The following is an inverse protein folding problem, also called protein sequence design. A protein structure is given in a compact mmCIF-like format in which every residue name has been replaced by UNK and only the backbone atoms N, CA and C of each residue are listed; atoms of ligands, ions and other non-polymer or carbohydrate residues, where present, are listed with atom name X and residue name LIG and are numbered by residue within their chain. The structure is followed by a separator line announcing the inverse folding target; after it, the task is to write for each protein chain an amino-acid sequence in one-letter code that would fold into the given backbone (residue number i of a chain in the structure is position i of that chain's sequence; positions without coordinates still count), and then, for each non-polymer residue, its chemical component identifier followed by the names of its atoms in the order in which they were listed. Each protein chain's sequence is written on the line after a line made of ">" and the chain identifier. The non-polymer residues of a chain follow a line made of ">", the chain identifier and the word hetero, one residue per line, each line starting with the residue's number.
data_IF_685525335690
#
_entry.id   IF_685525335690
#
_cell.length_a   1.000
_cell.length_b   1.000
_cell.length_c   1.000
_cell.angle_alpha   90.00
_cell.angle_beta   90.00
_cell.angle_gamma   90.00
#
_symmetry.space_group_name_H-M   'P 1'
#
loop_
_entity.id
_entity.type
_entity.pdbx_description
1 polymer ?
#
# COMPACT_ATOMS: atom_id res chain seq x y z
N UNK A 1 -15.05 47.74 26.97
CA UNK A 1 -13.72 46.32 26.33
C UNK A 1 -14.23 44.85 26.83
N UNK A 2 -14.66 44.32 25.74
CA UNK A 2 -15.36 43.36 25.97
C UNK A 2 -14.40 42.33 25.13
N UNK A 3 -13.67 41.76 25.91
CA UNK A 3 -12.51 40.73 25.04
C UNK A 3 -13.39 39.24 24.43
N UNK A 4 -14.09 39.24 23.56
CA UNK A 4 -14.50 37.87 23.09
C UNK A 4 -13.91 37.17 22.64
N UNK A 5 -12.93 36.25 23.61
CA UNK A 5 -12.31 35.34 23.19
C UNK A 5 -13.28 34.51 22.02
N UNK A 6 -12.90 34.43 20.97
CA UNK A 6 -13.27 33.63 19.93
C UNK A 6 -12.52 31.67 20.03
N UNK A 7 -13.35 30.73 20.49
CA UNK A 7 -12.16 29.60 20.23
C UNK A 7 -11.60 29.55 18.86
N UNK A 8 -9.53 29.38 19.79
CA UNK A 8 -8.98 29.40 18.53
C UNK A 8 -9.25 28.28 17.91
N UNK A 9 -9.59 27.84 16.36
CA UNK A 9 -9.83 26.81 15.57
C UNK A 9 -8.54 26.63 15.71
N UNK A 10 -8.61 24.83 16.73
CA UNK A 10 -7.32 24.19 16.36
C UNK A 10 -7.27 23.64 15.06
N UNK A 11 -6.89 24.12 13.28
CA UNK A 11 -7.28 23.17 12.30
C UNK A 11 -5.92 21.76 12.52
N UNK A 12 -6.36 21.05 13.30
CA UNK A 12 -4.83 19.54 13.24
C UNK A 12 -5.84 19.17 12.13
N UNK A 13 -4.25 19.27 11.08
CA UNK A 13 -4.46 18.47 10.06
C UNK A 13 -3.79 16.81 10.80
N UNK A 14 -4.05 15.57 9.94
CA UNK A 14 -3.92 14.88 10.28
C UNK A 14 -2.17 14.07 10.21
N UNK A 15 -1.63 13.43 10.67
CA UNK A 15 -0.29 13.41 10.98
C UNK A 15 -0.46 11.77 10.48
N UNK A 16 0.32 11.85 8.69
CA UNK A 16 0.81 10.62 8.47
C UNK A 16 1.39 10.44 8.40
N UNK A 17 2.29 8.66 8.76
CA UNK A 17 3.82 8.77 8.21
C UNK A 17 4.27 7.35 7.36
N UNK A 18 5.50 6.72 6.77
CA UNK A 18 5.45 6.39 6.04
C UNK A 18 6.62 5.53 6.71
N UNK A 19 6.70 4.10 6.96
CA UNK A 19 7.63 3.41 7.33
C UNK A 19 7.79 2.43 6.19
N UNK A 20 9.08 2.56 5.35
CA UNK A 20 10.19 2.00 4.67
C UNK A 20 10.96 0.84 5.15
N UNK A 21 10.11 -0.80 5.57
CA UNK A 21 11.18 -1.93 5.94
C UNK A 21 11.90 -2.54 5.27
N UNK A 22 12.98 -2.41 5.65
CA UNK A 22 14.00 -3.52 4.73
C UNK A 22 14.79 -2.98 3.28
N UNK A 23 15.26 -3.39 2.64
CA UNK A 23 15.92 -2.81 1.40
C UNK A 23 14.96 -1.88 0.33
N UNK A 24 13.79 -2.81 0.12
CA UNK A 24 12.83 -2.77 -1.13
C UNK A 24 11.59 -1.49 -0.33
N UNK A 25 11.43 -1.74 0.99
CA UNK A 25 10.55 -0.26 1.70
C UNK A 25 11.81 0.76 2.03
N UNK A 26 12.82 0.26 2.31
CA UNK A 26 13.91 1.87 2.23
C UNK A 26 13.94 2.53 1.05
N UNK A 27 13.79 1.48 -0.16
CA UNK A 27 14.11 2.20 -1.36
C UNK A 27 12.81 2.86 -2.21
N UNK A 28 11.85 2.41 -1.69
CA UNK A 28 10.47 3.02 -2.09
C UNK A 28 10.42 4.63 -1.34
N UNK A 29 10.76 4.21 -0.13
CA UNK A 29 10.91 5.67 0.63
C UNK A 29 11.77 6.43 0.48
N UNK A 30 12.75 6.60 -0.69
CA UNK A 30 13.36 7.12 -1.23
C UNK A 30 13.41 7.80 -2.31
N UNK A 31 12.51 7.49 -2.75
CA UNK A 31 11.71 7.51 -4.11
C UNK A 31 10.48 8.49 -4.06
N UNK A 32 9.88 8.32 -3.08
CA UNK A 32 8.85 9.00 -2.51
C UNK A 32 9.69 10.35 -2.06
N UNK A 33 10.26 10.34 -1.40
CA UNK A 33 11.04 11.75 -1.23
C UNK A 33 11.78 12.44 -2.19
N UNK A 34 12.23 11.86 -3.18
CA UNK A 34 12.53 12.11 -4.71
C UNK A 34 11.37 13.31 -5.46
N UNK A 35 10.64 11.87 -5.23
CA UNK A 35 9.33 12.38 -5.81
C UNK A 35 8.76 13.40 -5.20
N UNK A 36 8.80 14.13 -4.08
CA UNK A 36 8.57 15.06 -3.45
C UNK A 36 6.88 14.97 -2.74
N UNK A 37 6.73 13.78 -2.36
CA UNK A 37 5.65 13.29 -1.90
C UNK A 37 5.43 14.02 0.01
N UNK A 38 4.30 15.07 -0.30
CA UNK A 38 4.18 16.15 0.45
C UNK A 38 3.56 15.78 1.89
N UNK A 39 3.32 16.17 3.12
CA UNK A 39 1.91 16.27 4.36
C UNK A 39 2.76 14.54 4.87
N UNK A 40 3.22 14.14 4.65
CA UNK A 40 4.30 12.97 5.56
C UNK A 40 5.38 12.71 5.95
N UNK A 41 5.54 12.24 6.70
CA UNK A 41 6.69 12.02 7.55
C UNK A 41 7.35 10.61 6.83
N UNK A 42 8.75 10.35 6.97
CA UNK A 42 9.36 9.06 6.68
C UNK A 42 10.04 8.91 7.42
N UNK A 43 10.28 7.30 7.69
CA UNK A 43 10.54 6.55 8.70
C UNK A 43 11.27 5.59 8.07
N UNK A 44 12.84 4.98 7.94
CA UNK A 44 12.69 3.78 7.59
C UNK A 44 13.99 2.55 8.38
N UNK A 45 13.37 1.43 8.49
CA UNK A 45 13.62 0.55 9.65
C UNK A 45 13.86 -0.70 9.04
N UNK A 46 15.50 -0.92 9.17
CA UNK A 46 16.00 -1.62 8.63
C UNK A 46 17.13 -2.22 9.43
N UNK A 47 17.88 -3.85 9.16
CA UNK A 47 18.51 -4.62 9.97
C UNK A 47 19.84 -4.61 8.84
N UNK A 48 20.02 -3.98 7.81
CA UNK A 48 21.43 -3.77 7.13
C UNK A 48 21.92 -2.27 7.12
N UNK A 49 22.74 -1.98 8.24
CA UNK A 49 23.37 -0.53 8.72
C UNK A 49 24.03 0.24 7.57
N UNK A 50 24.20 -0.88 6.44
CA UNK A 50 24.90 0.23 5.28
C UNK A 50 23.75 0.61 4.54
N UNK A 51 22.82 -0.08 4.13
CA UNK A 51 21.24 0.05 3.13
C UNK A 51 20.79 1.72 3.88
N UNK A 52 20.72 1.71 5.41
CA UNK A 52 20.70 2.88 6.53
C UNK A 52 21.13 4.01 5.53
N UNK A 53 22.51 4.04 6.05
CA UNK A 53 23.04 5.31 5.87
C UNK A 53 23.01 5.64 4.38
N UNK A 54 22.43 4.61 3.40
CA UNK A 54 22.21 5.21 2.10
C UNK A 54 20.92 5.94 1.66
N UNK A 55 19.97 6.10 2.89
CA UNK A 55 18.87 6.72 2.91
C UNK A 55 18.56 7.95 2.79
N UNK A 56 17.37 8.61 2.67
CA UNK A 56 17.35 10.38 2.24
C UNK A 56 16.16 10.59 3.60
N UNK A 57 15.68 9.21 4.15
CA UNK A 57 15.01 9.77 5.44
C UNK A 57 15.41 10.18 6.71
N UNK A 58 14.69 11.50 7.08
CA UNK A 58 15.39 11.74 8.07
C UNK A 58 15.37 11.13 9.53
N UNK A 59 14.01 10.27 9.67
CA UNK A 59 14.33 9.22 10.84
C UNK A 59 14.77 7.73 10.66
N UNK A 60 15.41 7.05 10.76
CA UNK A 60 16.31 5.82 10.61
C UNK A 60 16.19 5.05 11.83
N UNK A 61 15.63 3.88 11.65
CA UNK A 61 15.63 2.71 12.86
C UNK A 61 16.83 1.19 12.11
N UNK A 62 17.53 1.10 13.32
CA UNK A 62 18.65 -0.14 12.76
C UNK A 62 17.74 -1.19 13.88
N UNK A 63 17.24 -1.92 13.19
CA UNK A 63 16.31 -3.30 13.84
C UNK A 63 17.06 -4.50 13.56
N UNK A 64 17.41 -4.66 15.28
CA UNK A 64 18.13 -6.00 15.65
C UNK A 64 19.19 -5.60 15.72
N UNK A 65 19.76 -4.98 16.22
CA UNK A 65 21.02 -4.63 16.55
C UNK A 65 21.78 -5.51 17.55
N UNK A 66 21.18 -6.32 18.17
CA UNK A 66 22.22 -7.54 18.96
C UNK A 66 21.60 -8.60 17.74
N UNK A 67 20.61 -8.31 17.26
CA UNK A 67 20.22 -10.26 16.53
C UNK A 67 21.37 -10.41 15.39
N UNK A 68 21.41 -8.78 14.75
CA UNK A 68 21.91 -9.33 13.19
C UNK A 68 23.53 -8.61 12.97
N UNK A 69 24.25 -7.89 13.91
CA UNK A 69 25.05 -6.68 14.40
C UNK A 69 24.80 -6.18 13.21
N UNK A 70 24.03 -5.49 12.43
CA UNK A 70 23.93 -4.69 10.93
C UNK A 70 24.44 -5.39 10.13
N UNK A 71 24.37 -6.55 9.78
CA UNK A 71 24.52 -7.34 8.78
C UNK A 71 23.19 -8.08 8.10
N UNK A 72 22.08 -7.41 8.44
CA UNK A 72 20.77 -7.56 7.99
C UNK A 72 20.22 -9.25 8.15
N UNK A 73 19.41 -9.49 7.48
CA UNK A 73 18.30 -10.23 8.11
C UNK A 73 18.81 -11.96 7.72
N UNK A 74 19.72 -11.80 6.40
CA UNK A 74 20.13 -13.35 5.16
C UNK A 74 19.44 -13.67 4.50
N UNK A 75 17.89 -12.79 4.19
CA UNK A 75 17.10 -13.44 3.74
C UNK A 75 16.44 -14.55 4.72
N UNK A 76 16.10 -14.60 5.86
CA UNK A 76 15.61 -15.19 6.75
C UNK A 76 13.97 -14.28 7.75
N UNK A 77 12.76 -14.68 7.47
CA UNK A 77 11.81 -13.56 7.85
C UNK A 77 11.91 -13.99 9.35
N UNK A 78 12.11 -14.91 9.77
CA UNK A 78 12.17 -15.38 11.28
C UNK A 78 13.32 -14.31 11.98
N UNK A 79 14.62 -13.78 11.69
CA UNK A 79 15.53 -13.10 11.80
C UNK A 79 15.09 -11.45 12.02
N UNK A 80 14.27 -11.27 10.76
CA UNK A 80 13.28 -9.68 10.50
C UNK A 80 12.44 -9.70 11.83
N UNK A 81 11.63 -10.96 11.83
CA UNK A 81 10.36 -10.42 13.04
C UNK A 81 11.24 -10.73 14.33
N UNK A 82 12.31 -11.24 14.61
CA UNK A 82 13.13 -10.95 16.14
C UNK A 82 13.66 -9.44 16.32
N UNK A 83 14.12 -8.96 15.19
CA UNK A 83 15.19 -7.36 14.69
C UNK A 83 14.03 -6.69 15.03
N UNK A 84 12.30 -6.39 14.78
CA UNK A 84 11.50 -5.53 14.84
C UNK A 84 10.83 -5.77 16.06
N UNK A 85 10.90 -6.98 17.05
CA UNK A 85 10.93 -7.25 18.35
C UNK A 85 11.24 -6.56 19.01
N UNK A 86 13.13 -6.88 19.15
CA UNK A 86 13.99 -6.16 19.76
C UNK A 86 13.60 -4.47 19.86
N UNK A 87 13.19 -3.74 18.26
CA UNK A 87 13.50 -2.09 18.53
C UNK A 87 12.42 -2.55 18.29
N UNK A 88 11.17 -2.69 18.98
CA UNK A 88 9.80 -2.37 18.78
C UNK A 88 9.43 -0.91 19.82
N UNK A 89 9.52 -0.63 20.71
CA UNK A 89 9.61 0.18 21.47
C UNK A 89 10.40 1.58 21.04
N UNK A 90 11.59 1.69 20.10
CA UNK A 90 11.91 2.76 19.33
C UNK A 90 11.26 2.84 18.47
N UNK A 91 10.45 1.68 17.38
CA UNK A 91 9.42 2.07 16.30
C UNK A 91 8.26 3.06 16.74
N UNK A 92 7.95 2.60 18.00
CA UNK A 92 6.55 3.15 18.62
C UNK A 92 7.09 4.87 18.90
N UNK A 93 8.69 4.59 19.35
CA UNK A 93 8.30 6.44 20.12
C UNK A 93 8.28 7.03 18.33
N UNK A 94 9.03 6.72 17.30
CA UNK A 94 8.51 7.43 16.08
C UNK A 94 7.57 7.35 15.64
N UNK A 95 6.02 6.51 15.81
CA UNK A 95 5.01 6.75 15.27
C UNK A 95 4.21 7.33 16.13
N UNK A 96 4.64 8.31 17.48
CA UNK A 96 4.07 9.04 18.33
C UNK A 96 3.26 10.39 17.36
N UNK A 97 1.90 10.31 18.07
CA UNK A 97 0.57 11.38 17.77
C UNK A 97 0.71 10.77 16.09
N UNK A 98 0.95 10.16 15.52
CA UNK A 98 0.53 9.41 13.63
C UNK A 98 -0.64 9.30 14.35
N UNK A 99 -1.50 9.45 13.27
CA UNK A 99 -2.89 9.24 12.79
C UNK A 99 -2.92 7.75 11.99
N UNK A 100 -2.46 7.87 10.79
CA UNK A 100 -2.03 7.15 10.15
C UNK A 100 -1.09 6.91 9.45
N UNK A 101 -0.53 4.99 9.70
CA UNK A 101 0.75 4.71 9.48
C UNK A 101 0.63 3.70 8.17
N UNK A 102 1.52 3.89 6.96
CA UNK A 102 1.98 3.56 5.92
C UNK A 102 3.31 2.73 6.07
N UNK A 103 2.78 1.66 6.15
CA UNK A 103 4.04 0.15 5.97
C UNK A 103 4.18 -0.11 4.83
N UNK A 104 5.79 0.10 4.06
CA UNK A 104 5.67 -0.04 2.94
C UNK A 104 7.19 -0.98 2.91
N UNK A 105 7.19 -2.15 2.05
CA UNK A 105 8.19 -3.68 1.89
C UNK A 105 8.21 -4.22 0.97
N UNK A 106 9.22 -4.50 0.20
CA UNK A 106 9.31 -5.19 -0.85
C UNK A 106 9.80 -7.26 0.23
N UNK A 107 8.18 -7.99 -0.35
CA UNK A 107 8.12 -9.17 -0.03
C UNK A 107 8.62 -10.04 -0.30
N UNK A 108 9.20 -11.35 0.44
CA UNK A 108 10.48 -12.30 0.20
C UNK A 108 11.48 -12.30 0.63
N UNK A 109 12.22 -10.93 1.13
CA UNK A 109 13.40 -10.82 2.06
C UNK A 109 13.46 -11.00 2.84
N UNK A 110 14.25 -11.10 4.38
CA UNK A 110 14.51 -11.61 5.61
C UNK A 110 13.42 -10.13 6.02
N UNK A 111 14.29 -9.03 6.09
CA UNK A 111 13.42 -7.90 6.54
C UNK A 111 12.54 -7.11 7.01
N UNK A 112 12.29 -6.99 5.56
CA UNK A 112 10.54 -6.25 5.13
C UNK A 112 9.26 -7.75 5.23
N UNK A 113 9.61 -8.84 5.16
CA UNK A 113 8.55 -9.84 5.46
C UNK A 113 8.47 -9.78 6.80
N UNK A 114 9.61 -10.43 8.02
CA UNK A 114 9.78 -10.60 8.76
C UNK A 114 8.86 -9.36 9.89
N UNK A 115 9.62 -7.75 9.40
CA UNK A 115 8.88 -7.07 10.55
C UNK A 115 8.49 -6.52 10.14
N UNK A 116 7.29 -5.82 8.60
CA UNK A 116 6.42 -5.66 7.74
C UNK A 116 5.22 -6.41 9.40
N UNK A 117 4.49 -7.26 9.31
CA UNK A 117 4.04 -7.44 9.99
C UNK A 117 4.04 -7.12 11.44
N UNK A 118 5.18 -7.09 12.00
CA UNK A 118 5.20 -6.96 13.51
C UNK A 118 5.30 -5.92 13.87
N UNK A 119 5.66 -4.53 13.03
CA UNK A 119 5.04 -2.50 12.76
C UNK A 119 3.87 -2.67 12.63
N UNK A 120 3.27 -3.06 11.93
CA UNK A 120 1.93 -3.23 11.50
C UNK A 120 0.96 -3.31 12.73
N UNK A 121 1.12 -4.41 13.40
CA UNK A 121 0.25 -5.55 14.84
C UNK A 121 0.75 -4.11 15.61
N UNK A 122 1.77 -3.66 16.13
CA UNK A 122 1.93 -2.27 16.83
C UNK A 122 0.83 -1.08 16.60
N UNK A 123 1.65 -0.88 15.37
CA UNK A 123 0.48 0.39 14.94
C UNK A 123 -0.72 0.17 15.38
N UNK A 124 -1.20 -0.78 14.59
CA UNK A 124 -3.12 -0.71 14.87
C UNK A 124 -3.46 -0.96 16.00
N UNK A 125 -2.65 -1.74 17.20
CA UNK A 125 -3.04 -1.82 18.70
C UNK A 125 -2.72 -0.64 19.15
N UNK A 126 -1.96 0.41 19.01
CA UNK A 126 -2.08 1.79 19.22
C UNK A 126 -3.14 2.64 18.72
N UNK A 127 -3.85 2.26 18.06
CA UNK A 127 -5.11 2.91 17.62
C UNK A 127 -4.75 3.65 16.07
N UNK A 128 -3.42 3.32 15.13
CA UNK A 128 -3.23 4.45 14.14
C UNK A 128 -3.70 3.49 13.37
N UNK A 129 -4.45 4.01 12.21
CA UNK A 129 -5.38 3.06 10.99
C UNK A 129 -3.85 2.75 10.03
N UNK A 130 -4.15 1.71 9.87
CA UNK A 130 -2.31 1.30 9.52
C UNK A 130 -2.69 0.56 8.12
N UNK A 131 -2.20 0.82 6.73
CA UNK A 131 -2.28 0.63 5.67
C UNK A 131 -0.92 0.35 5.52
N UNK A 132 -0.91 -1.51 4.55
CA UNK A 132 0.01 -1.53 4.19
C UNK A 132 0.26 -1.42 3.00
N UNK A 133 1.03 -1.31 2.50
CA UNK A 133 1.55 -1.50 0.75
C UNK A 133 3.12 -2.17 0.18
N UNK A 134 2.41 -3.13 -0.33
CA UNK A 134 3.48 -4.24 -0.67
C UNK A 134 3.66 -4.45 -1.47
N UNK A 135 5.49 -5.21 -1.97
CA UNK A 135 4.99 -5.87 -3.41
C UNK A 135 5.43 -7.59 -3.12
N UNK A 136 5.05 -7.94 -4.24
CA UNK A 136 5.34 -9.22 -4.63
C UNK A 136 6.48 -9.70 -5.42
N UNK A 137 7.57 -10.56 -5.37
CA UNK A 137 9.00 -10.82 -6.02
C UNK A 137 8.80 -11.24 -7.40
N UNK A 138 9.37 -10.72 -8.07
CA UNK A 138 8.87 -11.50 -9.41
C UNK A 138 9.56 -13.00 -9.66
N UNK A 139 8.83 -13.38 -10.26
CA UNK A 139 8.87 -15.32 -10.96
C UNK A 139 9.98 -15.17 -10.89
N UNK A 140 11.30 -14.72 -11.47
CA UNK A 140 12.14 -15.20 -11.61
C UNK A 140 13.74 -15.01 -10.53
N UNK A 141 13.03 -14.13 -9.69
CA UNK A 141 13.58 -14.56 -8.10
C UNK A 141 13.65 -15.56 -7.47
N UNK A 142 13.06 -16.61 -8.33
CA UNK A 142 12.56 -18.03 -7.29
C UNK A 142 11.45 -17.91 -6.39
N UNK A 143 11.19 -19.34 -6.43
CA UNK A 143 9.63 -20.10 -5.59
C UNK A 143 10.00 -19.88 -4.23
N UNK A 144 11.31 -19.98 -3.34
CA UNK A 144 11.22 -20.18 -2.30
C UNK A 144 10.75 -18.20 -1.96
N UNK A 145 11.66 -17.07 -2.74
CA UNK A 145 11.30 -16.04 -2.40
C UNK A 145 9.57 -15.50 -2.43
N UNK A 146 9.14 -16.17 -3.31
CA UNK A 146 7.56 -16.06 -3.70
C UNK A 146 6.87 -16.51 -2.47
N UNK A 147 6.97 -17.84 -1.94
CA UNK A 147 6.48 -18.38 -0.63
C UNK A 147 6.37 -17.79 0.62
N UNK A 148 7.73 -17.37 0.71
CA UNK A 148 8.06 -16.49 2.09
C UNK A 148 7.01 -15.12 1.87
N UNK A 149 7.27 -14.48 0.44
CA UNK A 149 6.32 -13.48 0.40
C UNK A 149 4.90 -13.37 0.65
N UNK A 150 4.12 -14.48 0.45
CA UNK A 150 2.69 -14.96 0.26
C UNK A 150 2.48 -15.44 2.20
N UNK A 151 3.41 -16.02 2.39
CA UNK A 151 3.80 -16.60 4.10
C UNK A 151 3.20 -14.82 5.16
N UNK A 152 4.26 -13.60 4.63
CA UNK A 152 4.39 -12.72 5.10
C UNK A 152 3.35 -11.57 4.73
N UNK A 153 2.39 -12.02 3.47
CA UNK A 153 1.47 -10.65 3.21
C UNK A 153 0.38 -11.86 4.20
N UNK A 154 0.08 -12.49 4.47
CA UNK A 154 -0.72 -13.33 4.78
C UNK A 154 -0.82 -12.83 6.69
N UNK A 155 -0.26 -12.99 6.98
CA UNK A 155 0.53 -12.52 8.92
C UNK A 155 0.18 -10.93 8.82
N UNK A 156 0.34 -10.12 7.22
CA UNK A 156 0.02 -8.73 7.61
C UNK A 156 -1.05 -8.13 7.01
N UNK A 157 -1.83 -9.27 6.49
CA UNK A 157 -3.62 -8.89 6.16
C UNK A 157 -4.44 -9.72 7.50
N UNK A 158 -3.88 -10.00 8.51
CA UNK A 158 -3.77 -10.21 10.36
C UNK A 158 -4.18 -9.28 11.13
N UNK A 159 -2.38 -8.54 10.28
CA UNK A 159 -1.95 -7.04 11.34
C UNK A 159 -2.14 -5.57 11.08
N UNK A 160 -2.85 -5.44 10.06
CA UNK A 160 -2.75 -4.31 8.94
C UNK A 160 -4.40 -4.29 9.31
N UNK A 161 -5.00 -2.95 9.07
CA UNK A 161 -6.76 -2.65 8.76
C UNK A 161 -6.42 -2.59 6.99
N UNK A 162 -5.65 -2.32 6.02
CA UNK A 162 -5.64 -2.63 4.90
C UNK A 162 -4.31 -2.81 4.47
N UNK A 163 -4.43 -3.88 3.34
CA UNK A 163 -3.31 -4.50 2.59
C UNK A 163 -3.18 -4.21 1.47
N UNK A 164 -3.06 -3.53 0.90
CA UNK A 164 -2.79 -3.22 -0.98
C UNK A 164 -1.51 -3.99 -1.32
N UNK A 165 -1.48 -4.91 -2.07
CA UNK A 165 -0.54 -5.92 -2.43
C UNK A 165 -0.48 -5.94 -4.25
N UNK A 166 0.58 -5.39 -4.31
CA UNK A 166 1.64 -5.35 -5.66
C UNK A 166 2.58 -6.21 -6.13
N UNK A 167 1.54 -7.13 -7.34
CA UNK A 167 2.21 -8.44 -8.14
C UNK A 167 3.43 -7.28 -8.93
N UNK A 168 4.69 -7.82 -8.59
CA UNK A 168 5.73 -7.01 -9.58
C UNK A 168 6.21 -7.83 -11.07
N UNK A 169 5.43 -9.31 -10.92
CA UNK A 169 4.89 -9.88 -12.57
C UNK A 169 3.92 -9.29 -13.47
N UNK A 170 3.32 -8.35 -12.63
CA UNK A 170 1.65 -7.43 -13.58
C UNK A 170 2.98 -6.54 -13.96
N UNK A 171 4.20 -5.95 -13.30
CA UNK A 171 4.83 -4.31 -14.12
C UNK A 171 5.11 -5.21 -15.73
N UNK A 172 5.52 -6.04 -15.99
CA UNK A 172 5.87 -6.57 -17.03
C UNK A 172 5.18 -6.67 -18.22
N UNK A 173 3.43 -5.96 -17.80
CA UNK A 173 2.45 -5.70 -18.80
C UNK A 173 3.06 -4.63 -19.07
N UNK A 174 2.76 -3.84 -18.59
CA UNK A 174 3.25 -2.08 -18.52
C UNK A 174 4.82 -1.70 -19.27
N UNK A 175 5.80 -2.81 -19.24
CA UNK A 175 6.80 -2.55 -19.58
C UNK A 175 7.14 -3.16 -21.15
N UNK A 176 8.23 -2.59 -21.76
CA UNK A 176 8.48 -2.92 -23.28
C UNK A 176 9.55 -3.65 -23.34
N UNK A 177 10.09 -4.86 -24.18
CA UNK A 177 10.87 -5.61 -24.42
C UNK A 177 12.09 -4.98 -24.30
N UNK A 178 12.45 -3.69 -24.06
CA UNK A 178 13.59 -2.48 -23.94
C UNK A 178 14.04 -2.54 -22.67
N UNK A 179 13.16 -2.94 -21.60
CA UNK A 179 13.33 -2.45 -20.05
C UNK A 179 13.79 -3.12 -19.17
N UNK A 180 14.80 -2.57 -18.98
CA UNK A 180 16.22 -2.88 -18.04
C UNK A 180 15.43 -3.66 -16.69
N UNK A 181 16.42 -4.17 -15.78
CA UNK A 181 15.98 -4.51 -14.60
C UNK A 181 15.59 -3.36 -13.67
N UNK A 182 16.77 -2.85 -13.79
CA UNK A 182 17.20 -1.57 -12.93
C UNK A 182 15.84 -0.45 -13.06
N UNK A 183 15.11 -0.79 -14.26
CA UNK A 183 13.85 0.57 -14.79
C UNK A 183 12.56 -0.84 -14.20
N UNK A 184 12.85 -1.94 -14.00
CA UNK A 184 11.82 -2.72 -13.46
C UNK A 184 11.14 -2.09 -11.93
N UNK A 185 12.36 -1.92 -11.54
CA UNK A 185 12.24 -1.82 -10.27
C UNK A 185 12.08 -0.04 -10.14
N UNK A 186 12.75 0.33 -10.45
CA UNK A 186 11.93 1.58 -10.74
C UNK A 186 10.37 1.98 -11.07
N UNK A 187 9.80 1.40 -11.66
CA UNK A 187 8.51 0.96 -12.08
C UNK A 187 7.85 0.32 -10.44
N UNK A 188 8.60 -0.91 -10.20
CA UNK A 188 7.51 -1.06 -9.06
C UNK A 188 7.71 -0.03 -7.55
N UNK A 189 9.10 0.91 -7.69
CA UNK A 189 8.68 1.87 -6.86
C UNK A 189 7.81 3.25 -7.01
N UNK A 190 7.34 3.24 -8.20
CA UNK A 190 6.26 4.53 -8.90
C UNK A 190 4.78 3.70 -8.51
N UNK A 191 4.62 2.35 -8.40
CA UNK A 191 3.71 1.89 -8.19
C UNK A 191 3.17 2.04 -6.26
N UNK A 192 4.18 2.09 -5.94
CA UNK A 192 4.55 2.10 -4.35
C UNK A 192 4.08 3.09 -4.27
N UNK A 193 4.74 4.42 -4.50
CA UNK A 193 4.51 5.61 -4.63
C UNK A 193 2.96 6.06 -5.04
N UNK A 194 2.53 5.14 -5.95
CA UNK A 194 1.08 5.85 -6.47
C UNK A 194 0.08 5.31 -5.36
N UNK A 195 0.54 4.06 -4.91
CA UNK A 195 -0.39 3.49 -3.37
C UNK A 195 -0.44 4.78 -2.82
N UNK A 196 0.87 5.19 -2.16
CA UNK A 196 1.00 5.95 -0.57
C UNK A 196 0.19 7.60 -1.41
N UNK A 197 0.89 7.72 -2.71
CA UNK A 197 0.40 9.14 -2.85
C UNK A 197 -0.95 8.91 -3.07
N UNK A 198 -1.67 8.52 -3.56
CA UNK A 198 -3.38 8.24 -3.62
C UNK A 198 -4.07 8.72 -2.79
N UNK A 199 -3.24 7.96 -1.43
CA UNK A 199 -4.58 8.21 -0.16
C UNK A 199 -3.98 9.50 0.83
N UNK A 200 -2.89 10.17 0.34
CA UNK A 200 -2.37 10.88 1.23
C UNK A 200 -2.76 12.40 0.58
N UNK A 201 -3.04 12.44 -0.71
CA UNK A 201 -2.76 13.22 -1.38
C UNK A 201 -4.63 14.08 -1.25
N UNK A 202 -5.14 12.82 -0.79
CA UNK A 202 -6.92 13.11 -0.73
C UNK A 202 -6.82 13.44 0.88
N UNK A 203 -6.06 13.61 1.55
CA UNK A 203 -5.68 13.77 3.18
C UNK A 203 -5.38 15.48 2.84
N UNK A 204 -4.48 15.21 2.30
CA UNK A 204 -3.19 16.54 2.77
C UNK A 204 -3.40 18.03 1.91
N UNK A 205 -4.02 17.19 0.76
CA UNK A 205 -3.96 18.46 -0.58
C UNK A 205 -5.56 19.08 -0.66
N UNK A 206 -5.33 20.22 -1.05
CA UNK A 206 -6.59 21.00 -1.16
C UNK A 206 -7.09 20.57 -2.78
N UNK A 207 -8.18 20.39 -3.03
CA UNK A 207 -8.93 20.06 -3.94
C UNK A 207 -10.44 20.43 -3.66
N UNK A 208 -11.27 20.42 -5.29
CA UNK A 208 -11.95 20.55 -5.89
C UNK A 208 -13.19 19.44 -4.62
N UNK A 209 -13.27 18.73 -4.26
CA UNK A 209 -14.04 17.72 -3.71
C UNK A 209 -12.75 17.16 -2.23
N UNK A 210 -12.95 17.44 -1.47
CA UNK A 210 -12.23 17.45 -0.14
C UNK A 210 -12.74 16.55 0.89
N UNK A 211 -11.90 15.45 1.48
CA UNK A 211 -12.14 14.49 1.88
C UNK A 211 -11.76 14.33 3.12
N UNK A 212 -12.45 14.19 4.63
CA UNK A 212 -11.99 14.23 5.53
C UNK A 212 -11.24 13.12 6.05
N UNK A 213 -10.47 13.09 7.02
CA UNK A 213 -9.54 11.75 7.40
C UNK A 213 -10.85 10.58 7.77
N UNK A 214 -11.82 10.77 8.46
CA UNK A 214 -12.87 9.86 8.85
C UNK A 214 -13.75 9.27 7.40
N UNK A 215 -13.89 10.24 6.81
CA UNK A 215 -13.97 9.27 5.28
C UNK A 215 -13.17 8.23 4.94
N UNK A 216 -11.72 8.34 5.03
CA UNK A 216 -10.72 7.53 4.54
C UNK A 216 -11.12 6.21 5.57
N UNK A 217 -10.81 6.60 6.89
CA UNK A 217 -10.68 5.83 7.86
C UNK A 217 -12.26 4.91 7.74
N UNK A 218 -12.79 5.23 7.49
CA UNK A 218 -14.33 4.08 7.43
C UNK A 218 -14.06 3.18 6.51
N UNK A 219 -13.65 3.84 5.16
CA UNK A 219 -13.32 3.09 3.65
C UNK A 219 -12.47 1.71 4.11
N UNK A 220 -11.47 2.12 4.77
CA UNK A 220 -10.00 2.03 5.01
C UNK A 220 -9.77 0.46 6.25
N UNK A 221 -10.83 1.14 7.36
CA UNK A 221 -10.35 0.27 8.64
C UNK A 221 -10.79 -0.97 8.42
N UNK A 222 -10.44 -2.23 8.84
CA UNK A 222 -10.40 -3.39 8.99
C UNK A 222 -11.30 -4.29 7.68
N UNK A 223 -10.46 -3.70 6.53
CA UNK A 223 -10.66 -4.16 5.36
C UNK A 223 -9.93 -5.44 4.82
N UNK A 224 -8.68 -5.42 5.20
CA UNK A 224 -7.92 -6.42 5.25
C UNK A 224 -7.48 -6.03 3.32
N UNK A 225 -8.03 -7.39 2.65
CA UNK A 225 -6.94 -7.17 1.31
C UNK A 225 -7.64 -5.67 0.49
N UNK A 226 -7.18 -5.31 -0.29
CA UNK A 226 -6.71 -4.42 -1.72
C UNK A 226 -6.09 -4.62 -2.18
N UNK A 227 -6.40 -3.69 -3.49
CA UNK A 227 -6.07 -3.54 -4.98
C UNK A 227 -6.02 -2.26 -5.12
N UNK A 228 -4.80 -1.77 -6.16
CA UNK A 228 -5.04 -0.57 -6.67
C UNK A 228 -5.03 -0.39 -8.33
N UNK A 229 -6.06 0.23 -8.65
CA UNK A 229 -5.56 0.80 -10.48
C UNK A 229 -5.26 2.51 -10.59
N UNK A 230 -4.63 2.64 -11.47
CA UNK A 230 -4.09 4.28 -11.90
C UNK A 230 -4.38 4.51 -13.23
N UNK A 231 -5.03 4.90 -13.95
CA UNK A 231 -4.99 5.71 -15.44
C UNK A 231 -4.89 7.30 -15.57
N UNK A 232 -4.72 7.54 -16.79
CA UNK A 232 -4.29 8.64 -17.22
C UNK A 232 -4.97 9.21 -18.84
N UNK A 233 -5.62 10.19 -18.62
CA UNK A 233 -6.36 10.17 -19.99
C UNK A 233 -5.57 11.78 -20.29
N UNK A 234 -6.22 12.10 -21.66
CA UNK A 234 -5.64 13.00 -22.24
C UNK A 234 -7.05 13.40 -23.84
N UNK A 235 -6.71 14.57 -23.85
CA UNK A 235 -7.82 14.97 -24.82
C UNK A 235 -9.38 15.07 -24.80
N UNK A 236 -10.07 14.91 -26.38
CA UNK A 236 -11.50 15.19 -25.34
C UNK A 236 -12.07 13.46 -25.04
N UNK A 237 -13.04 13.86 -23.73
CA UNK A 237 -13.05 12.29 -23.05
C UNK A 237 -12.05 11.77 -22.29
N UNK A 238 -10.91 12.83 -22.05
CA UNK A 238 -9.53 12.43 -21.12
C UNK A 238 -10.26 11.93 -19.53
N UNK A 239 -11.27 12.30 -19.15
CA UNK A 239 -11.83 12.11 -17.77
C UNK A 239 -12.25 10.25 -17.67
N UNK A 240 -13.23 10.55 -18.87
CA UNK A 240 -13.52 8.49 -19.17
C UNK A 240 -12.78 7.75 -19.51
N UNK A 241 -11.65 8.25 -20.20
CA UNK A 241 -10.53 7.53 -20.61
C UNK A 241 -9.87 7.26 -19.97
N UNK A 242 -9.34 8.40 -18.62
CA UNK A 242 -8.15 8.18 -17.77
C UNK A 242 -9.30 6.76 -16.57
N UNK A 243 -10.28 7.38 -16.14
CA UNK A 243 -11.28 6.02 -15.23
C UNK A 243 -11.31 4.86 -15.87
N UNK A 244 -11.10 4.50 -17.31
CA UNK A 244 -11.49 3.19 -17.51
C UNK A 244 -10.36 2.39 -17.75
N UNK A 245 -8.97 3.42 -17.74
CA UNK A 245 -7.70 2.90 -18.00
C UNK A 245 -7.16 2.49 -16.35
N UNK A 246 -7.91 3.52 -15.72
CA UNK A 246 -7.64 2.89 -13.92
C UNK A 246 -8.33 1.95 -13.60
N UNK A 247 -9.82 1.45 -14.27
CA UNK A 247 -10.19 0.01 -13.85
C UNK A 247 -9.71 -1.14 -14.91
N UNK A 248 -9.28 -0.98 -15.77
CA UNK A 248 -8.56 -2.09 -16.84
C UNK A 248 -7.21 -1.93 -16.42
N UNK A 249 -6.79 -1.65 -15.05
CA UNK A 249 -5.31 -1.66 -15.37
C UNK A 249 -4.99 -3.06 -14.56
N UNK A 250 -3.44 -3.41 -15.26
CA UNK A 250 -3.20 -5.05 -14.58
C UNK A 250 -3.05 -4.96 -13.32
N UNK A 251 -2.86 -3.58 -12.19
CA UNK A 251 -2.56 -4.18 -11.13
C UNK A 251 -3.90 -4.34 -10.20
N UNK A 252 -5.01 -4.31 -11.33
CA UNK A 252 -6.35 -4.19 -11.07
C UNK A 252 -7.24 -5.85 -11.29
N UNK A 253 -7.51 -6.38 -10.60
CA UNK A 253 -8.60 -8.13 -10.85
C UNK A 253 -9.62 -7.42 -11.52
N UNK A 254 -10.27 -7.38 -12.79
CA UNK A 254 -11.29 -6.79 -13.08
C UNK A 254 -12.77 -7.51 -12.10
N UNK A 255 -12.37 -8.84 -11.74
CA UNK A 255 -13.28 -9.51 -10.87
C UNK A 255 -13.48 -9.43 -9.21
N UNK A 256 -11.97 -8.51 -8.83
CA UNK A 256 -12.39 -7.69 -7.67
C UNK A 256 -13.00 -6.64 -7.52
N UNK A 257 -13.16 -5.58 -8.47
CA UNK A 257 -14.10 -4.16 -8.65
C UNK A 257 -15.25 -4.41 -7.76
N UNK A 258 -16.09 -5.46 -8.61
CA UNK A 258 -17.51 -5.85 -8.40
C UNK A 258 -17.82 -6.45 -6.88
N UNK A 259 -16.70 -7.30 -6.10
CA UNK A 259 -17.27 -7.91 -4.65
C UNK A 259 -16.07 -6.86 -3.96
N UNK A 260 -15.80 -5.32 -4.05
CA UNK A 260 -15.13 -4.64 -3.06
C UNK A 260 -16.24 -4.26 -2.33
N UNK A 261 -16.07 -3.98 -0.84
CA UNK A 261 -17.08 -3.30 0.11
C UNK A 261 -16.47 -2.06 0.18
N UNK A 262 -15.62 -1.21 -0.23
CA UNK A 262 -15.62 0.08 -0.32
C UNK A 262 -14.23 0.54 -1.35
N UNK A 263 -14.43 1.47 -1.96
CA UNK A 263 -13.50 2.37 -2.83
C UNK A 263 -13.39 3.14 -2.89
N UNK A 264 -11.93 3.89 -2.80
CA UNK A 264 -11.31 5.04 -2.81
C UNK A 264 -10.92 5.60 -3.92
N UNK A 265 -11.50 6.36 -4.71
CA UNK A 265 -11.50 7.22 -6.10
C UNK A 265 -10.81 8.07 -5.68
N UNK A 266 -9.58 8.37 -6.12
CA UNK A 266 -8.89 9.90 -6.07
C UNK A 266 -8.71 10.55 -7.95
N UNK A 267 -9.15 11.80 -7.97
CA UNK A 267 -8.79 12.12 -9.15
C UNK A 267 -8.05 13.54 -9.44
N UNK A 268 -7.44 13.70 -10.61
CA UNK A 268 -6.55 14.40 -10.29
C UNK A 268 -6.53 15.52 -12.16
N UNK A 269 -6.38 16.72 -11.51
CA UNK A 269 -6.40 17.39 -12.70
C UNK A 269 -6.03 18.81 -12.61
N UNK A 270 -5.30 19.33 -13.74
CA UNK A 270 -4.97 20.54 -14.29
C UNK A 270 -6.15 21.56 -13.67
N UNK A 271 -5.93 23.16 -13.71
CA UNK A 271 -6.92 24.01 -12.91
C UNK A 271 -8.06 23.88 -14.37
N UNK A 272 -7.79 23.97 -15.28
CA UNK A 272 -8.53 23.16 -16.77
C UNK A 272 -9.77 22.63 -16.34
N UNK A 273 -9.35 21.61 -15.52
CA UNK A 273 -10.48 20.16 -15.12
C UNK A 273 -11.47 21.09 -14.43
N UNK A 274 -12.72 20.49 -15.27
CA UNK A 274 -14.71 20.45 -15.17
C UNK A 274 -14.96 19.94 -14.17
N UNK A 275 -15.97 20.56 -13.72
CA UNK A 275 -17.11 19.23 -12.84
C UNK A 275 -17.75 18.14 -13.52
N UNK A 276 -18.24 18.79 -14.56
CA UNK A 276 -18.64 17.95 -16.11
C UNK A 276 -17.44 16.65 -15.61
N UNK A 277 -16.34 16.78 -16.19
CA UNK A 277 -15.23 15.56 -16.48
C UNK A 277 -14.89 14.94 -14.96
N UNK A 278 -15.59 15.58 -13.77
CA UNK A 278 -15.56 14.77 -12.35
C UNK A 278 -16.59 14.09 -12.54
N UNK A 279 -18.00 14.41 -12.69
CA UNK A 279 -18.58 13.65 -12.71
C UNK A 279 -18.91 12.35 -13.99
N UNK A 280 -18.33 12.44 -15.15
CA UNK A 280 -17.99 11.75 -16.15
C UNK A 280 -17.09 10.38 -15.67
N UNK A 281 -16.00 11.20 -14.78
CA UNK A 281 -15.45 9.69 -14.31
C UNK A 281 -16.46 9.06 -13.31
N UNK A 282 -16.82 10.00 -12.13
CA UNK A 282 -17.29 9.14 -11.06
C UNK A 282 -18.59 8.52 -11.62
N UNK A 283 -18.91 8.77 -12.58
CA UNK A 283 -20.62 7.82 -13.11
C UNK A 283 -19.63 6.43 -13.60
N UNK A 284 -18.88 6.67 -14.56
CA UNK A 284 -17.84 5.14 -15.19
C UNK A 284 -17.34 4.60 -14.24
N UNK A 285 -17.19 4.82 -13.12
CA UNK A 285 -16.67 3.93 -12.00
C UNK A 285 -17.61 3.49 -10.98
N UNK A 286 -18.38 4.28 -10.69
CA UNK A 286 -19.85 3.85 -10.27
C UNK A 286 -20.42 2.17 -11.12
N UNK A 287 -20.34 2.37 -12.09
CA UNK A 287 -20.91 1.30 -12.66
C UNK A 287 -20.00 0.11 -13.12
N UNK A 288 -19.21 0.50 -12.90
CA UNK A 288 -18.38 -0.63 -12.49
C UNK A 288 -18.56 -1.54 -11.03
N UNK A 289 -18.38 -1.02 -9.81
CA UNK A 289 -18.49 -1.10 -8.80
C UNK A 289 -19.59 -1.63 -8.32
N UNK A 290 -20.68 -1.09 -8.99
CA UNK A 290 -22.17 -1.41 -8.45
C UNK A 290 -22.67 -0.71 -7.40
N UNK A 291 -23.81 -0.96 -6.90
CA UNK A 291 -24.23 -0.43 -5.93
C UNK A 291 -24.19 -0.96 -4.47
N UNK A 292 -23.48 -1.76 -4.32
CA UNK A 292 -22.97 -2.39 -2.74
C UNK A 292 -22.04 -2.00 -2.15
N UNK A 293 -21.42 -0.90 -2.93
CA UNK A 293 -20.05 -0.76 -2.01
C UNK A 293 -19.94 0.69 -1.37
N UNK A 294 -19.05 1.11 -0.35
CA UNK A 294 -18.94 2.36 -0.04
C UNK A 294 -18.19 3.04 -0.85
N UNK A 295 -18.72 4.24 -1.54
CA UNK A 295 -17.25 4.57 -3.04
C UNK A 295 -17.26 6.27 -2.03
N UNK A 296 -15.48 6.62 -1.42
CA UNK A 296 -16.03 7.78 -1.44
C UNK A 296 -14.60 8.57 -2.94
N UNK A 297 -15.71 10.18 -3.31
CA UNK A 297 -14.70 10.51 -4.35
C UNK A 297 -14.40 11.54 -3.31
N UNK A 298 -12.36 11.73 -3.98
CA UNK A 298 -12.42 13.20 -4.46
C UNK A 298 -11.27 13.49 -5.16
N UNK A 299 -11.16 14.90 -5.73
CA UNK A 299 -10.90 15.62 -6.74
C UNK A 299 -10.09 16.75 -6.19
N UNK A 300 -8.57 16.49 -6.97
CA UNK A 300 -7.87 17.38 -6.39
C UNK A 300 -6.83 18.24 -7.69
N UNK A 301 -6.86 19.69 -6.96
CA UNK A 301 -6.27 20.40 -8.46
C UNK A 301 -4.28 19.87 -8.20
N UNK A 302 -3.69 19.47 -9.56
CA UNK A 302 -2.17 19.37 -9.73
C UNK A 302 -2.01 20.13 -11.03
N UNK A 303 -1.09 21.21 -10.92
CA UNK A 303 -0.55 22.02 -12.30
C UNK A 303 0.40 21.16 -12.97
N UNK A 304 0.76 20.22 -12.85
CA UNK A 304 1.50 19.33 -13.64
C UNK A 304 0.56 18.65 -14.70
N UNK A 305 -0.60 18.43 -14.31
CA UNK A 305 -1.57 17.78 -15.31
C UNK A 305 -2.61 18.39 -15.89
N UNK A 306 -2.15 19.72 -16.22
CA UNK A 306 -2.49 20.98 -17.62
C UNK A 306 -3.07 20.06 -19.08
N UNK A 307 -4.31 19.72 -19.26
CA UNK A 307 -4.31 18.80 -20.47
C UNK A 307 -4.62 17.52 -20.71
N UNK A 308 -4.06 17.20 -18.90
CA UNK A 308 -4.56 15.82 -18.60
C UNK A 308 -5.46 15.39 -17.72
N UNK A 309 -6.32 13.86 -17.50
CA UNK A 309 -6.67 13.76 -16.34
C UNK A 309 -6.47 12.73 -15.92
N UNK A 310 -6.18 12.27 -14.72
CA UNK A 310 -5.36 11.20 -13.49
C UNK A 310 -6.67 10.61 -12.64
N UNK A 311 -7.09 9.47 -12.68
CA UNK A 311 -7.94 8.51 -12.09
C UNK A 311 -7.01 7.26 -11.43
N UNK A 312 -6.94 7.91 -10.21
CA UNK A 312 -6.62 6.26 -9.24
C UNK A 312 -7.76 5.63 -8.39
N UNK A 313 -7.64 4.42 -8.30
CA UNK A 313 -8.83 3.90 -7.66
C UNK A 313 -8.49 2.26 -6.73
N UNK A 314 -8.64 2.54 -5.41
CA UNK A 314 -8.33 1.62 -4.13
C UNK A 314 -9.65 1.13 -4.09
N UNK A 315 -9.57 -0.42 -4.55
CA UNK A 315 -10.68 -1.12 -4.10
C UNK A 315 -9.97 -2.41 -2.95
N UNK A 316 -11.12 -2.14 -1.77
CA UNK A 316 -10.96 -2.16 -0.86
C UNK A 316 -12.27 -3.15 0.09
N UNK A 317 -11.54 -4.26 1.15
CA UNK A 317 -12.59 -5.89 1.61
C UNK A 317 -13.08 -6.25 0.31
N UNK A 318 -11.71 -6.64 -0.76
CA UNK A 318 -11.52 -7.67 -1.34
C UNK A 318 -12.00 -9.47 -1.07
N UNK A 319 -12.95 -9.85 -1.39
CA UNK A 319 -12.99 -11.43 -1.21
C UNK A 319 -12.12 -12.19 -1.54
N UNK A 320 -11.13 -13.25 -0.69
CA UNK A 320 -10.21 -14.04 -1.56
C UNK A 320 -10.57 -14.15 -2.93
N UNK A 321 -9.94 -14.98 -3.22
CA UNK A 321 -9.81 -15.83 -4.96
C UNK A 321 -10.37 -17.32 -4.38
N UNK A 322 -11.24 -17.59 -5.02
CA UNK A 322 -12.21 -19.04 -5.11
C UNK A 322 -10.39 -20.10 -4.83
N UNK A 323 -9.72 -19.97 -5.53
CA UNK A 323 -8.37 -20.60 -5.48
C UNK A 323 -7.66 -20.62 -4.50
N UNK A 324 -7.89 -19.49 -3.40
CA UNK A 324 -6.77 -19.62 -2.17
C UNK A 324 -8.24 -20.32 -1.15
N UNK A 325 -9.52 -19.72 -1.45
CA UNK A 325 -10.84 -20.47 -0.70
C UNK A 325 -10.52 -22.16 -0.62
N UNK A 326 -9.91 -22.51 -2.03
CA UNK A 326 -9.76 -24.41 -2.07
C UNK A 326 -8.49 -24.51 -1.23
N UNK A 327 -7.82 -23.94 -1.03
CA UNK A 327 -6.36 -24.34 -0.07
C UNK A 327 -6.59 -24.01 1.21
N UNK A 328 -7.93 -23.12 1.51
CA UNK A 328 -7.75 -23.02 3.11
C UNK A 328 -8.55 -24.07 3.42
N UNK A 329 -9.25 -24.12 2.47
CA UNK A 329 -10.45 -25.81 2.99
C UNK A 329 -9.59 -26.77 2.99
N UNK A 330 -8.08 -27.09 2.18
CA UNK A 330 -7.22 -28.23 1.99
C UNK A 330 -6.49 -28.39 3.11
N UNK A 331 -6.25 -27.33 3.78
CA UNK A 331 -5.30 -27.14 5.05
C UNK A 331 -6.48 -27.40 6.63
N UNK A 332 -7.59 -26.80 6.40
CA UNK A 332 -8.65 -27.21 7.43
C UNK A 332 -8.94 -28.46 7.45
N UNK A 333 -8.58 -29.03 6.40
CA UNK A 333 -9.01 -30.85 5.90
C UNK A 333 -7.77 -31.28 6.90
N UNK A 334 -6.50 -30.95 6.73
CA UNK A 334 -5.53 -32.00 6.62
C UNK A 334 -5.04 -32.37 8.16
N UNK A 335 -5.98 -31.81 9.26
CA UNK A 335 -5.98 -32.32 10.61
C UNK A 335 -6.81 -33.30 11.00
N UNK A 336 -7.63 -34.21 10.54
CA UNK A 336 -8.08 -35.42 10.51
C UNK A 336 -7.12 -36.50 10.58
N UNK A 337 -6.55 -37.07 11.03
CA UNK A 337 -5.76 -38.38 10.94
C UNK A 337 -6.36 -39.07 9.85
N UNK A 338 -5.50 -39.07 8.86
CA UNK A 338 -5.98 -40.61 7.64
C UNK A 338 -4.72 -41.30 8.31
N UNK A 339 -4.82 -42.75 8.01
CA UNK A 339 -4.61 -43.81 8.00
C UNK A 339 -4.51 -43.82 6.78
N UNK A 340 -2.74 -44.51 6.59
CA UNK A 340 -2.14 -44.27 5.09
C UNK A 340 -1.97 -45.79 5.02
N UNK A 341 -2.67 -46.80 4.12
CA UNK A 341 -2.87 -47.85 3.54
C UNK A 341 -1.58 -48.56 3.08
N UNK A 342 -0.81 -49.56 3.50
CA UNK A 342 0.67 -50.28 3.00
C UNK A 342 0.51 -50.45 1.32
N UNK A 343 1.66 -49.86 0.49
CA UNK A 343 2.10 -50.18 -0.46
C UNK A 343 2.65 -51.69 -0.21
N UNK A 344 2.35 -53.05 -0.19
CA UNK A 344 2.83 -54.12 -1.07
C UNK A 344 3.83 -54.00 -1.87
N UNK A 345 5.42 -54.36 -2.33
CA UNK A 345 6.17 -54.50 -3.16
C UNK A 345 5.69 -55.93 -3.90
N UNK A 346 5.60 -55.97 -5.06
CA UNK A 346 5.85 -56.98 -5.67
C UNK A 346 6.58 -56.50 -6.90
#
# INVERSE_FOLDING_TARGET
>A
MTNTNKPEFTEMKPKLTVVGVGGGGGNAVNNMIAEGLEGTEFVVANTDAQALTMSKASRLIQLGSLVTEGLGAGSLPEIGQAAAEESIDEIMDQLSGTHMCFVTAGMGGGTGTGAAPVIAKAARAAGILTVAVVTKPFVFEGKRRMQMAEQGIELLREYADTVIVIPNQNLFRVATASTTFENAFAIADRVLFSGVSCITNLIVKEGLINLDFADVRTVMKDMGRAMMGTGVGTGEHRAKKAAEASIANPLLDEKSMKGARGVLVSMSGGSDMTLFEVDEAATRIREEVGDNADIIIGAIFDDQLEGQFKVSVVATGLEGSEAEAGAEMILRSGNGSAEVPGYTLQ
#
